data_IF_070014721335
#
_entry.id   IF_070014721335
#
_cell.length_a   1.000
_cell.length_b   1.000
_cell.length_c   1.000
_cell.angle_alpha   90.00
_cell.angle_beta   90.00
_cell.angle_gamma   90.00
#
_symmetry.space_group_name_H-M   'P 1'
#
loop_
_entity.id
_entity.type
_entity.pdbx_description
1 polymer ?
#
# COMPACT_ATOMS: atom_id res chain seq x y z
N UNK A 1 10.35 16.68 8.82
CA UNK A 1 10.50 15.18 8.28
C UNK A 1 11.30 14.46 9.61
N UNK A 2 10.83 13.32 10.23
CA UNK A 2 12.04 13.23 11.56
C UNK A 2 13.06 12.75 11.89
N UNK A 3 13.49 13.68 12.29
CA UNK A 3 15.52 13.30 12.90
C UNK A 3 15.60 11.65 12.83
N UNK A 4 14.90 10.92 13.32
CA UNK A 4 15.27 9.22 13.54
C UNK A 4 14.90 8.91 11.89
N UNK A 5 14.07 9.71 11.23
CA UNK A 5 13.64 8.65 9.68
C UNK A 5 14.93 9.30 8.63
N UNK A 6 15.46 10.54 9.03
CA UNK A 6 16.58 10.68 8.26
C UNK A 6 18.00 10.25 8.82
N UNK A 7 18.11 9.64 10.06
CA UNK A 7 19.38 9.08 10.09
C UNK A 7 19.34 7.47 9.89
N UNK A 8 18.16 6.61 9.87
CA UNK A 8 18.07 5.51 9.72
C UNK A 8 17.98 5.27 8.01
N UNK A 9 18.00 6.15 6.75
CA UNK A 9 18.28 6.56 5.83
C UNK A 9 19.41 6.60 4.86
N UNK A 10 20.04 7.27 6.31
CA UNK A 10 21.57 8.01 6.04
C UNK A 10 22.20 6.61 6.18
N UNK A 11 22.16 5.83 7.39
CA UNK A 11 22.33 4.74 7.82
C UNK A 11 22.39 3.55 6.63
N UNK A 12 21.07 3.46 6.38
CA UNK A 12 20.62 2.42 5.30
C UNK A 12 21.20 2.46 3.67
N UNK A 13 22.33 3.66 3.67
CA UNK A 13 22.78 4.16 2.25
C UNK A 13 24.43 4.02 2.40
N UNK A 14 24.65 3.84 3.85
CA UNK A 14 26.15 3.16 4.24
C UNK A 14 26.67 2.02 4.27
N UNK A 15 25.45 1.06 3.90
CA UNK A 15 25.83 -0.09 3.98
C UNK A 15 26.62 -1.29 1.99
N UNK A 16 27.03 -1.66 2.15
CA UNK A 16 28.23 -1.71 0.52
C UNK A 16 28.11 -2.91 0.33
N UNK A 17 28.01 -4.11 1.71
CA UNK A 17 27.87 -5.15 1.04
C UNK A 17 25.84 -5.55 1.05
N UNK A 18 25.83 -6.38 0.07
CA UNK A 18 24.11 -6.82 -0.13
C UNK A 18 23.68 -8.11 0.07
N UNK A 19 24.84 -8.82 1.19
CA UNK A 19 24.13 -10.13 1.66
C UNK A 19 24.20 -10.19 3.07
N UNK A 20 23.50 -10.63 3.79
CA UNK A 20 22.99 -11.05 5.10
C UNK A 20 23.54 -12.54 5.23
N UNK A 21 24.62 -12.78 6.32
CA UNK A 21 25.01 -13.88 6.83
C UNK A 21 24.12 -14.11 8.06
N UNK A 22 23.76 -14.50 8.42
CA UNK A 22 23.15 -15.48 9.54
C UNK A 22 22.97 -16.92 10.18
N UNK A 23 22.70 -17.14 11.30
CA UNK A 23 22.82 -18.74 11.68
C UNK A 23 21.13 -19.05 12.03
N UNK A 24 20.14 -20.02 11.55
CA UNK A 24 19.21 -20.83 12.27
C UNK A 24 18.95 -21.51 13.24
N UNK A 25 18.66 -21.33 13.97
CA UNK A 25 18.55 -22.18 15.33
C UNK A 25 16.96 -22.76 16.20
N UNK A 26 16.77 -23.77 16.55
CA UNK A 26 15.67 -24.19 17.37
C UNK A 26 16.01 -23.63 18.93
N UNK A 27 15.13 -23.07 19.32
CA UNK A 27 14.86 -23.39 21.07
C UNK A 27 13.98 -24.52 21.65
N UNK A 28 14.37 -25.32 22.38
CA UNK A 28 13.09 -26.20 23.09
C UNK A 28 11.74 -25.42 23.76
N UNK A 29 11.47 -24.28 23.35
CA UNK A 29 10.42 -23.98 24.05
C UNK A 29 8.90 -24.42 23.43
N UNK A 30 7.95 -23.76 24.16
CA UNK A 30 6.43 -23.96 23.54
C UNK A 30 6.01 -22.48 23.13
N UNK A 31 5.05 -22.48 22.24
CA UNK A 31 5.09 -23.02 20.86
C UNK A 31 6.80 -22.92 20.44
N UNK A 32 6.83 -23.82 19.33
CA UNK A 32 8.55 -24.25 18.63
C UNK A 32 8.86 -23.06 18.12
N UNK A 33 10.18 -22.26 18.52
CA UNK A 33 10.61 -20.96 18.19
C UNK A 33 12.04 -21.46 17.31
N UNK A 34 11.85 -21.16 15.83
CA UNK A 34 12.95 -20.94 15.25
C UNK A 34 13.85 -19.56 15.51
N UNK A 35 14.75 -19.50 15.55
CA UNK A 35 15.87 -17.98 15.93
C UNK A 35 16.65 -18.07 14.95
N UNK A 36 16.92 -16.87 14.47
CA UNK A 36 17.69 -15.77 13.76
C UNK A 36 18.66 -15.42 14.24
N UNK A 37 20.23 -15.37 14.43
CA UNK A 37 21.19 -14.67 15.01
C UNK A 37 22.54 -14.13 13.69
N UNK A 38 22.54 -13.42 13.90
CA UNK A 38 23.69 -12.99 12.62
C UNK A 38 24.83 -11.88 13.45
N UNK A 39 25.94 -11.64 13.22
CA UNK A 39 26.97 -11.24 13.55
C UNK A 39 26.90 -9.48 13.01
N UNK A 40 26.27 -9.48 11.65
CA UNK A 40 25.84 -8.48 10.56
C UNK A 40 25.59 -7.01 10.96
N UNK A 41 25.95 -6.19 11.23
CA UNK A 41 25.19 -4.58 10.78
C UNK A 41 23.78 -4.67 10.25
N UNK A 42 23.84 -5.43 9.42
CA UNK A 42 22.68 -5.38 8.28
C UNK A 42 21.72 -5.60 9.32
N UNK A 43 21.62 -6.91 10.14
CA UNK A 43 20.58 -7.62 11.11
C UNK A 43 20.57 -6.41 12.18
N UNK A 44 20.98 -6.00 12.81
CA UNK A 44 20.83 -4.93 13.56
C UNK A 44 19.94 -3.80 13.18
N UNK A 45 20.61 -3.31 12.64
CA UNK A 45 19.71 -1.60 11.55
C UNK A 45 18.44 -2.70 11.45
N UNK A 46 17.99 -3.52 10.81
CA UNK A 46 16.79 -4.17 10.33
C UNK A 46 16.04 -4.19 11.24
N UNK A 47 16.16 -4.71 12.39
CA UNK A 47 15.71 -4.83 13.79
C UNK A 47 15.72 -3.69 14.33
N UNK A 48 15.87 -2.44 14.03
CA UNK A 48 16.21 -1.32 14.67
C UNK A 48 15.31 -0.32 13.69
N UNK A 49 14.96 -1.14 12.86
CA UNK A 49 13.64 -0.25 11.57
C UNK A 49 12.17 -0.91 11.86
N UNK A 50 12.62 -2.13 11.98
CA UNK A 50 11.61 -3.08 12.69
C UNK A 50 10.09 -2.33 13.70
N UNK A 51 9.04 -1.87 13.22
CA UNK A 51 8.22 -1.47 14.58
C UNK A 51 7.49 -2.76 15.30
N UNK A 52 7.84 -2.48 16.98
CA UNK A 52 7.42 -3.63 17.38
C UNK A 52 5.56 -3.82 17.24
N UNK A 53 5.47 -5.31 16.92
CA UNK A 53 3.97 -5.23 17.05
C UNK A 53 2.56 -5.29 15.17
N UNK A 54 3.80 -4.15 14.46
CA UNK A 54 3.08 -3.93 13.41
C UNK A 54 4.07 -4.14 11.93
N UNK A 55 5.87 -4.27 12.50
CA UNK A 55 6.60 -5.24 11.38
C UNK A 55 6.82 -6.62 11.25
N UNK A 56 6.69 -7.11 10.15
CA UNK A 56 6.41 -8.60 9.85
C UNK A 56 8.00 -8.58 9.14
N UNK A 57 8.82 -10.04 9.33
CA UNK A 57 9.62 -10.06 8.45
C UNK A 57 9.36 -11.34 7.15
N UNK A 58 9.69 -11.15 5.93
CA UNK A 58 9.33 -12.59 5.35
C UNK A 58 10.66 -12.99 4.85
N UNK A 59 11.30 -14.11 4.82
CA UNK A 59 12.25 -14.77 4.14
C UNK A 59 11.63 -15.75 3.46
N UNK A 60 12.30 -15.45 2.08
CA UNK A 60 11.89 -16.65 0.88
C UNK A 60 13.65 -17.23 0.88
N UNK A 61 13.10 -18.74 1.08
CA UNK A 61 14.18 -19.74 0.31
C UNK A 61 14.30 -19.62 -0.73
N UNK A 62 15.38 -19.04 -1.24
CA UNK A 62 15.66 -19.44 -3.10
C UNK A 62 16.64 -20.37 -3.72
N UNK A 63 16.51 -20.90 -4.44
CA UNK A 63 17.68 -21.97 -5.28
C UNK A 63 17.69 -21.36 -6.41
N UNK A 64 18.94 -20.77 -6.67
CA UNK A 64 19.65 -20.61 -7.87
C UNK A 64 20.16 -21.86 -9.10
N UNK A 65 20.37 -21.52 -9.83
CA UNK A 65 20.42 -22.46 -11.33
C UNK A 65 21.90 -23.52 -11.27
N UNK A 66 22.31 -22.77 -10.08
CA UNK A 66 23.78 -23.52 -9.35
C UNK A 66 23.86 -24.31 -8.34
N UNK A 67 22.36 -24.71 -7.74
CA UNK A 67 21.98 -25.05 -6.60
C UNK A 67 21.98 -24.34 -5.39
N UNK A 68 22.67 -23.42 -4.90
CA UNK A 68 22.67 -22.82 -4.16
C UNK A 68 21.75 -21.85 -3.52
N UNK A 69 21.99 -22.28 -2.06
CA UNK A 69 20.42 -21.80 -1.77
C UNK A 69 20.84 -20.42 -0.96
N UNK A 70 20.01 -19.11 -1.30
CA UNK A 70 19.61 -17.85 -0.95
C UNK A 70 18.49 -17.79 -0.23
N UNK A 71 19.10 -16.69 0.96
CA UNK A 71 17.36 -16.23 1.10
C UNK A 71 17.27 -15.00 1.41
N UNK A 72 15.71 -14.61 0.81
CA UNK A 72 15.55 -12.81 0.63
C UNK A 72 14.46 -12.72 1.71
N UNK A 73 15.75 -11.76 2.33
CA UNK A 73 14.44 -11.07 3.75
C UNK A 73 14.24 -10.15 3.06
N UNK A 74 12.97 -9.38 3.89
CA UNK A 74 11.54 -8.72 3.31
C UNK A 74 11.42 -7.86 4.38
N UNK A 75 11.10 -6.44 4.87
CA UNK A 75 10.24 -6.27 6.09
C UNK A 75 9.28 -5.83 5.28
N UNK A 76 7.76 -6.06 6.08
CA UNK A 76 6.54 -5.19 5.46
C UNK A 76 5.87 -4.88 7.19
N UNK A 77 5.26 -4.04 6.65
CA UNK A 77 4.16 -3.66 8.12
C UNK A 77 3.12 -3.52 7.92
N UNK A 78 2.40 -4.45 8.66
CA UNK A 78 0.74 -4.21 8.82
C UNK A 78 0.00 -3.33 9.17
N UNK A 79 -0.62 -2.57 8.67
CA UNK A 79 -1.66 -1.60 9.00
C UNK A 79 -3.18 -1.97 9.93
N UNK A 80 -2.53 -2.88 10.43
CA UNK A 80 -3.97 -3.34 10.85
C UNK A 80 -4.63 -2.58 12.14
N UNK A 81 -5.60 -1.51 11.85
CA UNK A 81 -6.31 -0.30 12.65
C UNK A 81 -7.08 -0.75 13.87
N UNK A 82 -6.76 -2.42 14.20
CA UNK A 82 -6.73 -2.66 15.46
C UNK A 82 -5.51 -2.47 16.16
N UNK A 83 -4.59 -3.00 15.58
CA UNK A 83 -3.07 -2.66 16.37
C UNK A 83 -2.66 -0.92 16.77
N UNK A 84 -3.24 0.04 15.68
CA UNK A 84 -2.93 1.00 15.53
C UNK A 84 -3.28 2.14 16.53
N UNK A 85 -3.85 1.44 18.10
CA UNK A 85 -4.62 2.04 19.09
C UNK A 85 -3.20 3.11 20.24
N UNK A 86 -2.38 3.64 19.49
CA UNK A 86 -1.39 4.05 20.03
C UNK A 86 -1.64 5.72 18.96
N UNK A 87 -2.61 6.67 19.59
CA UNK A 87 -2.63 7.66 19.15
C UNK A 87 -1.61 8.64 19.52
N UNK A 88 -1.13 8.71 18.27
CA UNK A 88 0.34 10.08 17.93
C UNK A 88 -0.34 10.97 16.97
N UNK A 89 -0.30 12.44 17.76
CA UNK A 89 -0.55 13.66 17.00
C UNK A 89 0.55 13.64 15.69
N UNK A 90 0.64 13.12 14.75
CA UNK A 90 1.86 13.43 13.50
C UNK A 90 1.74 14.73 12.82
N UNK A 91 2.43 15.18 12.71
CA UNK A 91 2.68 16.27 11.91
C UNK A 91 3.32 16.28 10.66
N UNK A 92 2.45 16.52 9.57
CA UNK A 92 2.52 16.24 8.00
C UNK A 92 4.28 16.67 7.53
N UNK A 93 5.03 15.02 6.87
CA UNK A 93 6.26 14.41 6.62
C UNK A 93 6.35 14.60 5.20
N UNK A 94 7.55 15.64 4.36
CA UNK A 94 7.71 15.27 3.12
C UNK A 94 8.80 14.08 2.55
N UNK A 95 8.51 13.33 1.73
CA UNK A 95 9.60 12.28 1.45
C UNK A 95 10.07 12.61 0.52
N UNK A 96 11.80 12.25 0.96
CA UNK A 96 12.74 12.84 -0.32
C UNK A 96 12.60 11.67 -1.87
N UNK A 97 12.84 11.80 -3.05
CA UNK A 97 12.38 11.43 -4.40
C UNK A 97 13.28 10.15 -4.48
N UNK A 98 13.28 9.09 -4.74
CA UNK A 98 13.87 8.17 -5.44
C UNK A 98 13.97 8.03 -7.27
N UNK A 99 14.98 8.20 -7.67
CA UNK A 99 14.57 8.08 -9.03
C UNK A 99 14.68 6.44 -9.67
N UNK A 100 13.50 6.52 -10.00
CA UNK A 100 13.56 4.76 -10.43
C UNK A 100 13.27 5.31 -12.17
N UNK A 101 14.38 4.78 -12.67
CA UNK A 101 14.32 4.41 -14.74
C UNK A 101 13.36 3.86 -15.42
N UNK A 102 13.37 4.63 -16.97
CA UNK A 102 12.69 3.81 -17.85
C UNK A 102 10.64 3.77 -17.34
N UNK A 103 10.31 4.05 -18.68
CA UNK A 103 9.72 4.69 -20.72
C UNK A 103 9.08 5.52 -20.43
N UNK A 104 9.34 6.76 -21.23
CA UNK A 104 8.77 7.73 -21.34
C UNK A 104 6.86 7.92 -21.65
N UNK A 105 6.20 6.57 -22.07
CA UNK A 105 5.19 6.78 -22.38
C UNK A 105 4.39 6.65 -20.24
N UNK A 106 5.13 6.29 -19.16
CA UNK A 106 4.91 6.09 -18.10
C UNK A 106 5.14 7.17 -17.86
N UNK A 107 5.76 8.28 -17.30
CA UNK A 107 6.14 9.11 -16.99
C UNK A 107 4.72 10.06 -16.39
N UNK A 108 3.86 10.74 -17.38
CA UNK A 108 2.79 11.34 -16.60
C UNK A 108 1.96 10.34 -15.48
N UNK A 109 1.66 8.98 -15.90
CA UNK A 109 1.00 8.01 -14.89
C UNK A 109 1.82 7.49 -13.39
N UNK A 110 3.50 7.64 -14.06
CA UNK A 110 4.23 7.40 -12.84
C UNK A 110 4.51 8.68 -12.08
N UNK A 111 3.92 10.07 -11.97
CA UNK A 111 4.32 11.00 -11.43
C UNK A 111 2.72 10.95 -10.81
N UNK A 112 1.76 10.81 -11.50
CA UNK A 112 0.99 11.07 -10.52
C UNK A 112 0.48 9.69 -10.00
N UNK A 113 0.37 8.54 -9.92
CA UNK A 113 0.57 7.45 -9.43
C UNK A 113 1.43 7.87 -7.62
N UNK A 114 2.76 8.05 -8.41
CA UNK A 114 3.87 8.21 -7.16
C UNK A 114 2.69 9.47 -5.91
N UNK A 115 2.40 10.75 -6.32
CA UNK A 115 1.82 11.54 -5.82
C UNK A 115 0.80 10.79 -5.22
N UNK A 116 -0.06 10.35 -5.99
CA UNK A 116 -1.05 9.55 -5.19
C UNK A 116 -1.09 8.47 -3.92
N UNK A 117 0.14 7.47 -4.31
CA UNK A 117 0.48 6.79 -3.10
C UNK A 117 1.14 7.51 -1.69
N UNK A 118 1.30 8.43 -2.06
CA UNK A 118 1.83 9.12 -1.14
C UNK A 118 0.70 9.92 -0.20
N UNK A 119 -0.19 10.26 -0.47
CA UNK A 119 -1.55 10.59 0.04
C UNK A 119 -2.59 9.15 0.67
N UNK A 120 -2.57 7.82 -0.44
CA UNK A 120 -3.17 7.09 -0.39
C UNK A 120 -2.42 5.46 -0.62
N UNK A 121 -1.81 5.25 0.29
CA UNK A 121 -0.52 4.45 0.79
C UNK A 121 -0.87 2.70 0.03
N UNK A 122 -2.49 2.41 0.95
CA UNK A 122 -3.07 1.13 1.02
C UNK A 122 -4.03 1.28 0.08
N UNK A 123 -5.11 -0.03 -0.42
CA UNK A 123 -6.11 -0.02 -0.81
C UNK A 123 -6.93 -0.06 0.49
N UNK A 124 -8.11 0.45 0.23
CA UNK A 124 -8.78 0.76 1.24
C UNK A 124 -10.00 -0.39 2.07
N UNK A 125 -10.08 -0.96 0.96
CA UNK A 125 -10.88 -2.47 1.16
C UNK A 125 -10.20 -3.34 2.00
N UNK A 126 -8.55 -4.00 1.35
CA UNK A 126 -7.96 -5.08 1.83
C UNK A 126 -6.55 -4.58 2.09
N UNK A 127 -6.21 -3.10 2.90
CA UNK A 127 -5.50 -3.01 3.34
C UNK A 127 -4.15 -3.34 2.92
N UNK A 128 -3.51 -3.77 1.35
CA UNK A 128 -2.76 -3.96 0.68
C UNK A 128 -2.50 -2.81 0.56
N UNK A 129 -0.74 -2.86 1.19
CA UNK A 129 0.43 -1.84 0.55
C UNK A 129 1.67 -2.35 -0.24
N UNK A 130 1.60 -3.29 -1.04
CA UNK A 130 2.24 -3.90 -1.44
C UNK A 130 2.35 -3.42 -3.15
N UNK A 131 2.83 -2.18 -3.51
CA UNK A 131 2.72 -1.41 -4.68
C UNK A 131 2.53 -1.81 -5.91
N UNK A 132 3.02 -3.26 -6.17
CA UNK A 132 3.30 -4.12 -7.20
C UNK A 132 1.51 -4.73 -7.50
N UNK A 133 0.67 -4.83 -6.35
CA UNK A 133 -0.69 -5.41 -6.27
C UNK A 133 -1.24 -4.17 -6.58
N UNK A 134 -0.94 -2.29 -6.53
CA UNK A 134 -1.70 -1.86 -6.53
C UNK A 134 -2.31 -0.79 -7.66
N UNK A 135 -3.48 -0.29 -8.23
CA UNK A 135 -3.94 0.54 -9.21
C UNK A 135 -3.83 1.77 -8.71
N UNK A 136 -3.33 2.49 -9.25
CA UNK A 136 -4.22 3.81 -9.17
C UNK A 136 -5.20 4.19 -9.91
N UNK A 137 -6.45 3.97 -9.32
CA UNK A 137 -8.20 4.68 -10.47
C UNK A 137 -7.74 5.61 -10.34
N UNK A 138 -8.46 5.92 -11.21
CA UNK A 138 -9.04 7.57 -11.37
C UNK A 138 -10.28 7.78 -10.70
N UNK A 139 -10.67 8.63 -10.25
CA UNK A 139 -12.26 8.41 -9.67
C UNK A 139 -12.39 9.13 -11.09
N UNK A 140 -12.28 10.22 -11.81
CA UNK A 140 -13.22 10.80 -13.45
C UNK A 140 -12.29 10.41 -13.91
N UNK A 141 -12.73 9.41 -14.76
CA UNK A 141 -12.02 8.65 -15.87
C UNK A 141 -11.38 9.20 -17.21
N UNK A 142 -10.17 9.03 -16.95
CA UNK A 142 -8.96 9.34 -17.69
C UNK A 142 -9.66 9.99 -19.25
N UNK A 143 -10.54 9.43 -19.92
CA UNK A 143 -10.82 10.06 -21.20
C UNK A 143 -12.05 11.14 -21.20
N UNK A 144 -12.66 11.34 -19.73
CA UNK A 144 -13.19 12.89 -19.81
C UNK A 144 -12.58 13.60 -18.84
N UNK A 145 -11.32 13.33 -18.35
CA UNK A 145 -10.30 14.78 -17.80
C UNK A 145 -10.02 15.23 -18.47
N UNK A 146 -9.71 16.76 -18.45
CA UNK A 146 -8.61 17.76 -18.84
C UNK A 146 -7.01 17.17 -18.22
N UNK A 147 -6.01 18.44 -18.61
CA UNK A 147 -4.76 17.91 -18.32
C UNK A 147 -4.54 18.34 -16.91
N UNK A 148 -5.21 19.25 -16.30
CA UNK A 148 -4.51 18.82 -14.99
C UNK A 148 -5.32 17.86 -14.29
N UNK A 149 -6.87 17.48 -14.74
CA UNK A 149 -7.50 16.31 -13.56
C UNK A 149 -6.87 14.61 -13.92
N UNK A 150 -5.97 14.62 -15.28
CA UNK A 150 -5.40 13.44 -15.69
C UNK A 150 -4.38 13.05 -14.48
N UNK A 151 -3.42 14.68 -14.35
CA UNK A 151 -1.94 14.72 -13.51
C UNK A 151 -2.51 14.65 -11.62
N UNK A 152 -3.85 15.01 -12.00
CA UNK A 152 -4.04 15.64 -9.95
C UNK A 152 -4.51 14.63 -8.92
N UNK A 153 -3.50 14.08 -7.95
CA UNK A 153 -3.56 13.16 -7.35
C UNK A 153 -4.97 13.10 -6.75
N UNK A 154 -5.64 13.87 -6.27
CA UNK A 154 -7.36 14.01 -5.92
C UNK A 154 -8.03 13.39 -6.76
N UNK A 155 -7.62 13.26 -8.25
CA UNK A 155 -8.36 12.62 -8.81
C UNK A 155 -8.43 11.31 -9.00
N UNK A 156 -8.34 10.24 -7.87
CA UNK A 156 -7.47 9.14 -7.82
C UNK A 156 -7.72 8.49 -6.30
N UNK A 157 -7.73 6.97 -6.23
CA UNK A 157 -8.00 6.33 -5.34
C UNK A 157 -6.79 4.95 -5.70
N UNK A 158 -6.46 4.25 -4.29
CA UNK A 158 -5.87 3.37 -4.57
C UNK A 158 -6.54 1.87 -4.22
N UNK A 159 -6.79 1.14 -5.28
CA UNK A 159 -7.05 -0.08 -5.21
C UNK A 159 -6.19 -1.22 -5.52
N UNK A 160 -6.71 -2.55 -5.14
CA UNK A 160 -6.32 -4.14 -5.69
C UNK A 160 -6.97 -4.09 -6.73
N UNK A 161 -6.38 -4.87 -7.65
CA UNK A 161 -7.17 -5.40 -8.59
C UNK A 161 -8.80 -5.47 -8.79
N UNK A 162 -9.55 -6.47 -8.43
CA UNK A 162 -10.39 -6.74 -8.12
C UNK A 162 -11.46 -5.09 -8.05
N UNK A 163 -11.04 -4.82 -6.67
CA UNK A 163 -11.78 -3.48 -6.21
C UNK A 163 -11.84 -1.95 -7.15
N UNK A 164 -10.48 -2.26 -7.48
CA UNK A 164 -10.31 -1.03 -9.35
C UNK A 164 -11.38 -1.79 -10.02
N UNK A 165 -11.27 -2.89 -10.31
CA UNK A 165 -12.17 -3.18 -11.64
C UNK A 165 -14.04 -3.00 -11.56
N UNK A 166 -13.80 -3.05 -10.13
CA UNK A 166 -15.75 -2.68 -9.74
C UNK A 166 -15.73 -1.60 -9.74
N UNK A 167 -14.69 -0.51 -9.43
CA UNK A 167 -15.22 0.94 -9.34
C UNK A 167 -14.91 1.64 -10.88
N UNK A 168 -14.13 1.14 -11.25
CA UNK A 168 -14.28 1.90 -12.33
C UNK A 168 -15.44 1.28 -13.82
N UNK A 169 -15.88 0.12 -13.44
CA UNK A 169 -16.99 -0.21 -14.28
C UNK A 169 -18.39 0.04 -13.69
N UNK A 170 -18.25 0.97 -12.39
CA UNK A 170 -19.23 1.73 -11.88
C UNK A 170 -20.31 0.43 -10.87
N UNK A 171 -19.64 -0.60 -10.56
CA UNK A 171 -20.63 -1.78 -9.95
C UNK A 171 -20.37 -1.28 -8.50
N UNK A 172 -19.56 -0.22 -7.97
CA UNK A 172 -19.16 0.58 -6.69
C UNK A 172 -18.56 1.33 -6.69
N UNK A 173 -19.32 2.13 -5.68
CA UNK A 173 -18.88 4.21 -5.44
C UNK A 173 -19.28 4.45 -4.07
N UNK A 174 -18.44 5.65 -3.22
CA UNK A 174 -18.60 5.68 -2.02
C UNK A 174 -19.65 7.04 -2.40
N UNK A 175 -20.38 7.45 -1.22
CA UNK A 175 -20.80 8.63 -0.56
C UNK A 175 -19.89 9.53 0.27
N UNK A 176 -20.45 10.82 0.27
CA UNK A 176 -20.03 11.92 1.05
C UNK A 176 -19.44 11.50 2.48
N UNK A 177 -19.90 10.66 2.79
CA UNK A 177 -19.78 9.86 4.28
C UNK A 177 -19.09 8.83 4.14
N UNK A 178 -18.27 8.35 3.00
CA UNK A 178 -16.75 7.28 2.74
C UNK A 178 -17.89 5.81 3.01
N UNK A 179 -19.34 5.39 3.04
CA UNK A 179 -20.25 4.84 2.07
C UNK A 179 -20.18 4.14 1.39
N UNK A 180 -19.70 2.79 1.36
CA UNK A 180 -20.33 2.08 0.12
C UNK A 180 -21.59 1.96 -0.60
N UNK A 181 -21.54 2.67 -1.92
CA UNK A 181 -22.36 2.16 -2.72
C UNK A 181 -22.45 0.81 -3.71
N UNK A 182 -23.14 -0.10 -3.53
CA UNK A 182 -23.01 -0.94 -4.56
C UNK A 182 -24.33 -0.65 -5.68
N UNK A 183 -23.76 -1.23 -7.28
CA UNK A 183 -24.82 -1.31 -7.85
C UNK A 183 -26.25 -2.74 -8.06
N UNK A 184 -26.85 -2.36 -8.15
CA UNK A 184 -28.17 -3.35 -8.46
C UNK A 184 -27.43 -4.37 -9.93
N UNK A 185 -26.94 -4.25 -10.63
CA UNK A 185 -26.02 -4.82 -11.55
C UNK A 185 -25.09 -5.94 -11.22
N UNK A 186 -24.65 -5.49 -9.72
CA UNK A 186 -23.88 -6.56 -9.11
C UNK A 186 -24.93 -7.83 -8.29
N UNK A 187 -24.52 -9.05 -8.52
CA UNK A 187 -25.14 -10.01 -8.11
C UNK A 187 -25.36 -9.70 -6.64
N UNK A 188 -25.79 -10.60 -5.50
CA UNK A 188 -26.02 -10.63 -3.76
C UNK A 188 -25.22 -11.71 -3.71
N UNK A 189 -24.86 -12.55 -4.56
CA UNK A 189 -23.77 -13.93 -4.11
C UNK A 189 -22.53 -13.56 -4.45
N UNK A 190 -22.43 -12.38 -5.31
CA UNK A 190 -20.78 -11.63 -6.14
C UNK A 190 -21.00 -10.90 -4.44
N UNK A 191 -21.95 -9.76 -4.11
CA UNK A 191 -21.27 -8.81 -3.19
C UNK A 191 -21.02 -9.95 -2.14
N UNK A 192 -21.48 -11.11 -1.56
CA UNK A 192 -21.14 -11.48 -0.94
C UNK A 192 -19.81 -12.62 -1.14
N UNK A 193 -19.49 -13.16 -1.86
CA UNK A 193 -18.08 -13.59 -2.29
C UNK A 193 -16.50 -12.57 -2.40
N UNK A 194 -16.98 -11.44 -2.38
CA UNK A 194 -16.41 -10.12 -2.82
C UNK A 194 -15.93 -9.14 -1.08
N UNK A 195 -16.84 -9.89 -0.34
CA UNK A 195 -16.56 -9.56 1.10
C UNK A 195 -17.22 -8.22 1.39
N UNK A 196 -18.48 -7.73 0.40
CA UNK A 196 -19.12 -6.42 0.11
C UNK A 196 -19.71 -6.48 1.00
N UNK A 197 -20.64 -4.97 1.72
CA UNK A 197 -21.37 -4.64 2.60
C UNK A 197 -21.97 -3.37 1.93
N UNK A 198 -23.51 -3.25 2.15
CA UNK A 198 -24.04 -1.92 1.56
C UNK A 198 -24.11 -1.28 2.53
N UNK A 199 -23.28 0.02 2.60
CA UNK A 199 -23.31 1.26 3.59
C UNK A 199 -22.41 1.08 4.42
N UNK A 200 -21.45 -0.08 4.75
CA UNK A 200 -20.38 0.27 5.26
C UNK A 200 -19.45 1.52 4.99
N UNK A 201 -19.52 1.92 6.04
CA UNK A 201 -17.96 2.88 5.93
C UNK A 201 -16.91 2.19 5.99
N UNK A 202 -16.34 2.99 4.96
CA UNK A 202 -14.71 2.44 4.70
C UNK A 202 -14.20 3.81 5.68
N UNK A 203 -13.94 3.45 6.56
CA UNK A 203 -13.07 4.47 7.68
C UNK A 203 -11.62 5.14 6.64
N UNK A 204 -11.02 3.93 6.34
CA UNK A 204 -9.75 4.48 5.69
C UNK A 204 -9.91 5.07 4.00
N UNK A 205 -10.62 5.29 3.37
CA UNK A 205 -10.71 6.01 2.25
C UNK A 205 -10.09 7.25 2.63
N UNK A 206 -9.87 7.42 1.37
CA UNK A 206 -8.93 9.10 1.91
C UNK A 206 -10.02 10.12 0.97
N UNK A 207 -10.85 10.55 1.75
CA UNK A 207 -11.92 11.39 0.91
C UNK A 207 -12.16 13.06 1.86
N UNK A 208 -11.01 13.99 1.21
CA UNK A 208 -11.20 14.68 1.27
C UNK A 208 -11.69 15.65 0.22
N UNK A 209 -12.24 17.28 0.54
CA UNK A 209 -12.99 18.15 -0.61
C UNK A 209 -13.06 18.36 -1.80
N UNK A 210 -11.61 17.98 -2.65
CA UNK A 210 -11.08 17.94 -3.35
C UNK A 210 -11.53 16.31 -4.11
N UNK A 211 -10.90 15.60 -3.42
CA UNK A 211 -10.84 14.38 -3.70
C UNK A 211 -13.18 13.79 -4.07
N UNK A 212 -13.53 14.76 -3.00
CA UNK A 212 -15.16 14.31 -3.16
C UNK A 212 -16.06 14.83 -4.39
N UNK A 213 -15.04 16.09 -5.33
CA UNK A 213 -16.00 16.51 -6.06
C UNK A 213 -15.69 15.94 -7.45
N UNK A 214 -14.56 14.84 -7.32
CA UNK A 214 -14.23 14.01 -8.54
C UNK A 214 -15.57 12.51 -8.04
N UNK A 215 -15.43 12.34 -6.74
CA UNK A 215 -16.38 11.41 -6.27
C UNK A 215 -17.65 11.75 -6.49
N UNK A 216 -18.54 12.67 -6.74
CA UNK A 216 -19.38 13.38 -6.72
C UNK A 216 -19.51 12.77 -8.79
N UNK A 217 -19.04 13.42 -9.26
CA UNK A 217 -18.75 13.15 -11.21
C UNK A 217 -18.89 11.59 -11.12
N UNK A 218 -18.45 10.63 -10.18
CA UNK A 218 -18.10 9.24 -10.58
C UNK A 218 -19.49 8.65 -10.19
N UNK A 219 -19.98 9.30 -9.09
CA UNK A 219 -21.86 8.71 -8.48
C UNK A 219 -22.59 9.06 -9.71
N UNK A 220 -22.33 10.20 -10.53
CA UNK A 220 -23.65 10.84 -11.09
C UNK A 220 -23.11 10.06 -13.06
N UNK A 221 -21.79 9.92 -13.14
CA UNK A 221 -21.82 9.30 -14.37
C UNK A 221 -21.30 8.34 -14.57
N UNK A 222 -20.66 7.00 -13.24
CA UNK A 222 -19.82 6.64 -13.56
C UNK A 222 -20.90 5.01 -13.13
N UNK A 223 -20.94 5.76 -11.60
CA UNK A 223 -21.83 4.38 -11.00
C UNK A 223 -23.05 4.31 -11.89
N UNK A 224 -23.41 2.50 -11.51
CA UNK A 224 -24.32 1.97 -12.10
C UNK A 224 -25.51 1.82 -11.12
N UNK A 225 -26.19 2.85 -11.17
CA UNK A 225 -28.30 2.91 -10.45
C UNK A 225 -28.67 1.97 -10.81
#
# INVERSE_FOLDING_TARGET
>A
MGKKFLLLLAQCQQFDETFLEFELYRVGVKPPRVYANSPSLYYDFMRSVGLANISYLSVLKLETNTKEILFYFKIFIDYNPEILCYQHNTPKIKMPKKQVSLTQARMGQGEYRHKLLLECPFCPFTMVNDEHLLIASHIKPWIKCDDKEKIDPKNGIILTPTYDKLFDRGFISFDENKRLLLSPWLSPMNIKRLNLSENKIIKELQLDIQRENYMQYHRENVFKR
#
